data_IF_464425599379
#
_entry.id   IF_464425599379
#
_cell.length_a   1.000
_cell.length_b   1.000
_cell.length_c   1.000
_cell.angle_alpha   90.00
_cell.angle_beta   90.00
_cell.angle_gamma   90.00
#
_symmetry.space_group_name_H-M   'P 1'
#
loop_
_entity.id
_entity.type
_entity.pdbx_description
1 polymer ?
#
# COMPACT_ATOMS: atom_id res chain seq x y z
N UNK A 1 88.90 57.76 -0.79
CA UNK A 1 88.45 56.88 -1.69
C UNK A 1 87.90 55.58 -1.44
N UNK A 2 89.03 55.18 -0.18
CA UNK A 2 88.52 53.79 -0.22
C UNK A 2 87.31 53.69 0.28
N UNK A 3 86.62 54.32 1.33
CA UNK A 3 85.19 53.75 1.85
C UNK A 3 83.87 54.04 0.39
N UNK A 4 84.15 54.36 -0.68
CA UNK A 4 83.17 54.82 -1.69
C UNK A 4 83.19 53.35 -2.23
N UNK A 5 84.75 53.07 -2.24
CA UNK A 5 85.19 51.38 -2.98
C UNK A 5 84.50 50.68 -2.09
N UNK A 6 84.68 50.20 -1.01
CA UNK A 6 84.37 49.28 -0.38
C UNK A 6 82.56 49.62 -0.20
N UNK A 7 81.87 50.23 -0.23
CA UNK A 7 80.65 50.51 -0.25
C UNK A 7 80.16 50.09 -1.53
N UNK A 8 80.73 50.07 -2.81
CA UNK A 8 80.52 49.88 -3.97
C UNK A 8 80.50 47.96 -4.30
N UNK A 9 81.47 47.62 -3.61
CA UNK A 9 81.78 46.34 -3.74
C UNK A 9 80.68 45.48 -2.92
N UNK A 10 80.25 46.41 -1.73
CA UNK A 10 78.88 45.60 -0.90
C UNK A 10 77.86 45.79 -1.31
N UNK A 11 77.94 46.80 -2.20
CA UNK A 11 76.80 46.35 -3.41
C UNK A 11 75.93 45.58 -4.32
N UNK A 12 77.57 45.25 -5.09
CA UNK A 12 77.73 44.48 -6.29
C UNK A 12 77.80 43.04 -5.40
N UNK A 13 77.86 42.69 -3.92
CA UNK A 13 78.00 41.47 -4.01
C UNK A 13 76.51 41.01 -3.10
N UNK A 14 75.72 41.91 -2.62
CA UNK A 14 74.39 42.18 -2.55
C UNK A 14 73.35 41.45 -3.91
N UNK A 15 73.80 42.36 -4.36
CA UNK A 15 73.05 42.10 -6.16
C UNK A 15 73.20 41.00 -6.48
N UNK A 16 74.28 39.89 -6.68
CA UNK A 16 74.63 38.91 -6.51
C UNK A 16 74.14 37.98 -6.12
N UNK A 17 74.27 37.72 -4.85
CA UNK A 17 73.06 37.05 -3.87
C UNK A 17 71.37 37.36 -4.31
N UNK A 18 70.88 38.34 -4.62
CA UNK A 18 69.79 38.19 -4.80
C UNK A 18 69.36 37.40 -6.22
N UNK A 19 70.63 37.85 -6.77
CA UNK A 19 70.61 37.23 -8.36
C UNK A 19 70.44 35.41 -8.42
N UNK A 20 71.22 34.83 -7.47
CA UNK A 20 71.48 33.21 -6.88
C UNK A 20 70.38 33.10 -6.25
N UNK A 21 69.65 33.80 -5.84
CA UNK A 21 68.44 33.70 -4.72
C UNK A 21 67.13 33.25 -5.84
N UNK A 22 67.05 34.20 -6.80
CA UNK A 22 65.83 34.49 -8.20
C UNK A 22 66.09 32.82 -8.80
N UNK A 23 67.40 32.27 -9.27
CA UNK A 23 67.61 31.18 -9.76
C UNK A 23 67.46 30.14 -8.98
N UNK A 24 67.84 29.84 -7.75
CA UNK A 24 67.23 28.63 -6.85
C UNK A 24 65.82 28.52 -7.05
N UNK A 25 64.69 29.64 -6.80
CA UNK A 25 63.52 30.02 -6.37
C UNK A 25 63.06 29.62 -7.95
N UNK A 26 63.74 29.80 -9.22
CA UNK A 26 63.49 29.69 -10.08
C UNK A 26 63.36 28.22 -10.61
N UNK A 27 64.16 27.65 -10.23
CA UNK A 27 64.73 25.84 -10.49
C UNK A 27 63.66 25.12 -9.40
N UNK A 28 63.13 25.84 -8.28
CA UNK A 28 62.21 25.12 -7.24
C UNK A 28 61.15 25.16 -8.09
N UNK A 29 60.03 26.26 -8.20
CA UNK A 29 59.12 26.62 -8.94
C UNK A 29 58.74 25.20 -10.33
N UNK A 30 60.12 25.01 -11.21
CA UNK A 30 60.00 24.63 -11.97
C UNK A 30 60.20 23.17 -11.88
N UNK A 31 60.56 23.26 -10.70
CA UNK A 31 60.70 21.33 -10.01
C UNK A 31 59.20 20.78 -9.54
N UNK A 32 58.68 21.66 -8.95
CA UNK A 32 57.44 21.62 -8.40
C UNK A 32 56.06 21.79 -9.44
N UNK A 33 56.37 22.01 -10.61
CA UNK A 33 55.78 22.36 -11.73
C UNK A 33 55.62 20.94 -12.69
N UNK A 34 56.42 20.23 -12.48
CA UNK A 34 57.32 19.13 -13.47
C UNK A 34 56.36 17.80 -12.39
N UNK A 35 56.92 17.77 -11.27
CA UNK A 35 56.08 16.85 -10.21
C UNK A 35 54.70 17.16 -10.53
N UNK A 36 54.02 17.90 -10.22
CA UNK A 36 52.57 18.20 -9.91
C UNK A 36 51.78 17.69 -11.70
N UNK A 37 52.61 17.83 -12.77
CA UNK A 37 52.23 17.77 -14.03
C UNK A 37 52.27 16.07 -13.99
N UNK A 38 53.08 15.22 -13.79
CA UNK A 38 53.34 14.12 -14.04
C UNK A 38 52.30 13.31 -12.60
N UNK A 39 51.70 14.06 -11.42
CA UNK A 39 51.18 13.45 -10.68
C UNK A 39 49.49 13.38 -11.28
N UNK A 40 49.54 14.53 -12.13
CA UNK A 40 48.24 14.93 -13.22
C UNK A 40 48.12 14.07 -14.14
N UNK A 41 48.97 13.39 -14.76
CA UNK A 41 49.13 13.16 -16.17
C UNK A 41 48.82 11.10 -15.52
N UNK A 42 49.56 11.19 -14.30
CA UNK A 42 49.32 9.55 -14.13
C UNK A 42 47.49 9.20 -13.22
N UNK A 43 47.38 10.35 -12.98
CA UNK A 43 45.50 10.49 -12.03
C UNK A 43 44.91 10.41 -13.33
N UNK A 44 45.61 10.86 -14.43
CA UNK A 44 44.77 10.73 -16.10
C UNK A 44 44.72 9.49 -16.58
N UNK A 45 45.85 8.66 -15.90
CA UNK A 45 46.10 7.84 -17.12
C UNK A 45 45.38 6.63 -16.46
N UNK A 46 45.13 6.61 -15.03
CA UNK A 46 44.44 5.81 -14.25
C UNK A 46 43.00 5.79 -14.67
N UNK A 47 42.74 6.93 -14.55
CA UNK A 47 41.27 7.09 -15.08
C UNK A 47 40.55 6.50 -16.39
N UNK A 48 41.50 6.75 -17.20
CA UNK A 48 41.20 6.33 -18.79
C UNK A 48 41.37 4.94 -18.66
N UNK A 49 42.85 4.22 -18.18
CA UNK A 49 42.81 2.43 -17.87
C UNK A 49 41.14 2.12 -17.23
N UNK A 50 40.40 2.82 -16.47
CA UNK A 50 39.54 2.38 -15.85
C UNK A 50 38.03 2.55 -16.84
N UNK A 51 38.53 3.58 -17.86
CA UNK A 51 37.12 3.98 -18.80
C UNK A 51 37.41 2.64 -20.05
N UNK A 52 38.47 2.19 -20.41
CA UNK A 52 38.05 0.95 -21.69
C UNK A 52 38.91 0.07 -21.60
N UNK A 53 38.04 -1.26 -22.01
CA UNK A 53 38.42 -2.49 -21.69
C UNK A 53 38.41 -2.67 -23.80
N UNK A 54 39.94 -3.15 -23.91
CA UNK A 54 39.88 -3.46 -25.57
C UNK A 54 39.47 -2.08 -26.52
N UNK A 55 39.80 -0.93 -26.15
CA UNK A 55 39.42 -0.21 -27.23
C UNK A 55 38.04 0.32 -27.35
N UNK A 56 36.97 -0.26 -26.09
CA UNK A 56 35.64 -0.08 -25.98
C UNK A 56 35.56 0.72 -25.05
N UNK A 57 34.73 2.16 -25.10
CA UNK A 57 34.31 2.43 -23.79
C UNK A 57 33.52 1.78 -22.63
N UNK A 58 33.95 1.66 -21.95
CA UNK A 58 33.13 0.82 -20.45
C UNK A 58 31.94 2.38 -20.51
N UNK A 59 30.80 2.00 -20.55
CA UNK A 59 29.62 2.66 -20.05
C UNK A 59 29.29 1.83 -19.16
N UNK A 60 29.29 2.65 -17.96
CA UNK A 60 28.99 2.44 -16.43
C UNK A 60 27.42 1.91 -16.95
N UNK A 61 26.65 1.13 -16.20
CA UNK A 61 25.29 0.49 -16.37
C UNK A 61 24.60 1.07 -16.18
N UNK A 62 24.22 2.51 -15.51
CA UNK A 62 23.77 3.73 -15.14
C UNK A 62 23.21 4.19 -16.15
N UNK A 63 24.17 4.48 -17.33
CA UNK A 63 24.17 5.00 -18.99
C UNK A 63 23.30 3.89 -19.37
N UNK A 64 23.16 3.07 -19.12
CA UNK A 64 22.35 1.64 -20.29
C UNK A 64 21.08 1.62 -19.76
N UNK A 65 21.41 1.90 -18.30
CA UNK A 65 19.69 1.98 -17.85
C UNK A 65 19.02 3.52 -17.82
N UNK A 66 17.66 3.74 -18.27
CA UNK A 66 17.36 4.83 -19.03
C UNK A 66 16.47 5.44 -17.77
N UNK A 67 16.72 5.44 -16.52
CA UNK A 67 16.13 5.66 -15.44
C UNK A 67 17.19 6.17 -14.23
N UNK A 68 17.25 6.69 -13.48
CA UNK A 68 17.89 7.61 -12.09
C UNK A 68 17.55 6.16 -10.54
N UNK A 69 16.22 6.25 -10.42
CA UNK A 69 16.01 5.47 -9.16
C UNK A 69 14.61 5.50 -9.01
N UNK A 70 14.08 4.78 -8.77
CA UNK A 70 12.48 4.33 -8.03
C UNK A 70 12.37 4.71 -6.64
N UNK A 71 11.35 5.82 -6.58
CA UNK A 71 11.02 6.14 -5.02
C UNK A 71 9.90 6.52 -5.02
N UNK A 72 9.19 6.01 -3.72
CA UNK A 72 8.58 6.08 -3.50
C UNK A 72 6.40 6.57 -4.62
N UNK A 73 6.90 4.85 -5.45
CA UNK A 73 6.03 4.25 -6.01
C UNK A 73 6.07 4.89 -7.42
N UNK A 74 7.07 6.37 -7.84
CA UNK A 74 7.45 6.56 -9.27
C UNK A 74 8.91 6.50 -9.69
N UNK A 75 9.20 6.51 -10.73
CA UNK A 75 10.25 6.29 -11.61
C UNK A 75 10.96 7.54 -11.99
N UNK A 76 11.83 8.06 -11.01
CA UNK A 76 13.12 8.60 -11.69
C UNK A 76 13.54 9.01 -13.23
N UNK A 77 13.69 9.42 -14.00
CA UNK A 77 14.49 9.91 -15.18
C UNK A 77 14.81 11.46 -15.47
N UNK A 78 15.65 11.13 -16.12
CA UNK A 78 16.79 12.09 -16.40
C UNK A 78 17.38 12.93 -15.70
N UNK A 79 17.79 12.94 -14.86
CA UNK A 79 18.27 13.44 -13.57
C UNK A 79 17.47 14.58 -12.83
N UNK A 80 16.33 13.50 -12.06
CA UNK A 80 15.42 14.42 -11.66
C UNK A 80 14.52 15.04 -12.56
N UNK A 81 13.95 15.04 -13.67
CA UNK A 81 13.37 16.06 -14.55
C UNK A 81 11.96 15.72 -15.12
N UNK A 82 12.35 14.28 -14.80
CA UNK A 82 11.17 13.21 -15.09
C UNK A 82 10.36 12.29 -14.40
N UNK A 83 9.33 12.30 -14.25
CA UNK A 83 8.72 11.30 -13.12
C UNK A 83 7.46 10.48 -13.29
N UNK A 84 7.57 9.12 -13.19
CA UNK A 84 6.55 8.48 -13.87
C UNK A 84 5.89 7.31 -12.61
N UNK A 85 4.47 7.34 -13.16
CA UNK A 85 3.52 6.20 -12.70
C UNK A 85 3.16 5.07 -13.41
N UNK A 86 3.00 4.21 -13.28
CA UNK A 86 2.43 3.58 -14.14
C UNK A 86 1.09 2.89 -13.07
N UNK A 87 0.51 2.70 -13.94
CA UNK A 87 -0.76 1.91 -13.50
C UNK A 87 -1.21 0.41 -14.52
N UNK A 88 -1.26 -0.70 -13.58
CA UNK A 88 -1.63 -1.60 -13.81
C UNK A 88 -3.10 -2.04 -14.34
N UNK A 89 -3.79 -2.31 -15.89
CA UNK A 89 -4.75 -2.43 -15.57
C UNK A 89 -5.63 -3.98 -16.56
N UNK A 90 -6.54 -4.27 -15.46
CA UNK A 90 -7.15 -5.20 -15.56
C UNK A 90 -8.49 -5.20 -16.67
N UNK A 91 -8.55 -5.77 -17.66
CA UNK A 91 -9.49 -5.59 -18.29
C UNK A 91 -10.40 -6.96 -18.57
N UNK A 92 -11.66 -6.87 -19.05
CA UNK A 92 -12.69 -7.69 -18.90
C UNK A 92 -12.76 -8.43 -20.15
N UNK A 93 -13.07 -10.04 -20.58
CA UNK A 93 -13.82 -10.73 -22.04
C UNK A 93 -14.61 -9.90 -22.70
N UNK A 94 -13.82 -8.73 -23.37
CA UNK A 94 -14.95 -8.31 -24.25
C UNK A 94 -16.41 -8.94 -25.13
N UNK A 95 -15.73 -10.40 -25.75
CA UNK A 95 -16.27 -11.35 -26.74
C UNK A 95 -17.39 -11.75 -25.91
N UNK A 96 -17.13 -12.20 -24.87
CA UNK A 96 -18.47 -12.30 -23.63
C UNK A 96 -19.29 -11.34 -24.03
N UNK A 97 -19.71 -10.31 -23.72
CA UNK A 97 -20.25 -9.40 -23.54
C UNK A 97 -21.51 -9.57 -24.46
N UNK A 98 -22.91 -8.99 -24.12
CA UNK A 98 -24.25 -9.01 -24.68
C UNK A 98 -23.67 -7.55 -25.90
N UNK A 99 -24.43 -7.40 -26.84
CA UNK A 99 -23.97 -6.13 -27.40
C UNK A 99 -24.67 -5.06 -26.94
N UNK A 100 -25.61 -4.56 -25.94
CA UNK A 100 -25.58 -3.46 -25.05
C UNK A 100 -24.58 -3.37 -24.38
N UNK A 101 -24.23 -4.20 -23.82
CA UNK A 101 -23.24 -4.33 -22.87
C UNK A 101 -21.75 -3.89 -23.67
N UNK A 102 -21.29 -4.56 -24.66
CA UNK A 102 -20.70 -3.76 -25.62
C UNK A 102 -20.19 -2.25 -26.13
N UNK A 103 -22.20 -2.14 -26.38
CA UNK A 103 -22.00 -0.20 -26.72
C UNK A 103 -21.56 0.11 -25.30
N UNK A 104 -22.25 -0.22 -24.29
CA UNK A 104 -21.70 0.45 -22.97
C UNK A 104 -20.17 0.63 -22.44
N UNK A 105 -19.31 -0.20 -23.28
CA UNK A 105 -17.92 -0.56 -23.17
C UNK A 105 -17.86 0.73 -23.70
N UNK A 106 -17.44 0.82 -25.36
CA UNK A 106 -17.46 1.32 -26.33
C UNK A 106 -17.65 2.74 -25.54
N UNK A 107 -18.87 3.32 -25.32
CA UNK A 107 -19.12 4.34 -24.61
C UNK A 107 -18.04 5.24 -23.83
N UNK A 108 -18.18 4.29 -22.91
CA UNK A 108 -16.97 4.02 -21.36
C UNK A 108 -15.60 4.71 -22.50
N UNK A 109 -15.53 3.95 -23.44
CA UNK A 109 -14.32 4.17 -23.76
C UNK A 109 -13.57 5.79 -24.35
N UNK A 110 -14.45 5.70 -25.10
CA UNK A 110 -14.87 7.06 -25.97
C UNK A 110 -14.71 8.59 -24.55
N UNK A 111 -15.56 8.23 -23.74
CA UNK A 111 -15.43 9.01 -22.77
C UNK A 111 -13.76 8.79 -22.02
N UNK A 112 -13.49 8.12 -22.01
CA UNK A 112 -12.29 8.11 -21.31
C UNK A 112 -11.25 8.63 -22.87
N UNK A 113 -11.36 8.15 -23.37
CA UNK A 113 -10.61 8.95 -24.75
C UNK A 113 -10.70 10.48 -24.79
N UNK A 114 -11.88 11.10 -24.46
CA UNK A 114 -12.03 12.48 -24.30
C UNK A 114 -11.28 13.20 -22.76
N UNK A 115 -10.94 12.43 -21.73
CA UNK A 115 -10.80 12.87 -20.71
C UNK A 115 -9.30 12.86 -20.70
N UNK A 116 -8.38 12.08 -21.45
CA UNK A 116 -6.46 12.20 -21.44
C UNK A 116 -6.53 13.76 -21.54
N UNK A 117 -6.28 14.74 -21.00
CA UNK A 117 -5.25 15.95 -21.51
C UNK A 117 -4.02 15.92 -21.35
N UNK A 118 -3.36 14.95 -21.11
CA UNK A 118 -1.74 14.84 -20.93
C UNK A 118 -1.10 13.26 -21.86
N UNK A 119 0.12 13.28 -22.09
CA UNK A 119 0.18 12.65 -22.99
C UNK A 119 0.44 10.98 -21.65
N UNK A 120 0.21 10.09 -22.17
CA UNK A 120 -0.37 8.39 -21.74
C UNK A 120 0.84 7.79 -22.46
N UNK A 121 1.22 7.02 -22.25
CA UNK A 121 1.80 5.41 -23.01
C UNK A 121 1.54 4.26 -22.76
N UNK A 122 0.34 3.18 -23.39
CA UNK A 122 -0.19 2.30 -23.18
C UNK A 122 1.10 1.72 -23.23
N UNK A 123 1.19 0.09 -22.37
CA UNK A 123 2.58 -0.49 -22.12
C UNK A 123 1.54 -2.06 -22.15
N UNK A 124 2.46 -2.73 -22.95
CA UNK A 124 1.43 -4.40 -23.20
C UNK A 124 2.76 -5.48 -22.79
N UNK A 125 3.04 -6.10 -21.86
CA UNK A 125 4.31 -7.30 -21.36
C UNK A 125 3.31 -8.40 -21.35
N UNK A 126 4.01 -9.42 -22.07
CA UNK A 126 3.68 -10.68 -21.70
C UNK A 126 4.70 -11.43 -21.39
N UNK A 127 4.21 -12.50 -20.13
CA UNK A 127 5.13 -12.92 -19.06
C UNK A 127 4.29 -14.19 -18.72
N UNK A 128 5.84 -15.43 -18.21
CA UNK A 128 5.16 -16.61 -17.92
C UNK A 128 4.21 -16.05 -16.82
N UNK A 129 3.53 -17.14 -16.70
CA UNK A 129 2.26 -16.81 -15.52
C UNK A 129 3.12 -17.67 -14.21
N UNK A 130 3.08 -16.83 -13.52
CA UNK A 130 3.47 -17.64 -12.04
C UNK A 130 2.55 -17.78 -10.79
N UNK A 131 2.81 -18.91 -10.88
CA UNK A 131 1.65 -19.57 -9.84
C UNK A 131 2.22 -20.21 -8.13
N UNK A 132 3.44 -19.48 -8.29
CA UNK A 132 3.97 -20.14 -6.92
C UNK A 132 2.82 -19.08 -5.44
N UNK A 133 2.90 -18.03 -5.12
CA UNK A 133 1.93 -17.36 -4.65
C UNK A 133 1.21 -18.26 -4.22
N UNK A 134 -0.15 -18.69 -5.24
CA UNK A 134 -1.04 -19.19 -5.49
C UNK A 134 -0.86 -20.98 -4.67
N UNK A 135 0.23 -21.91 -5.13
CA UNK A 135 0.06 -22.74 -4.57
C UNK A 135 0.51 -22.82 -2.99
N UNK A 136 1.95 -21.87 -2.89
CA UNK A 136 2.29 -21.57 -0.87
C UNK A 136 0.78 -21.36 -0.02
N UNK A 137 -0.28 -20.44 -0.82
CA UNK A 137 -1.17 -20.35 -0.24
C UNK A 137 -1.92 -21.74 -0.12
N UNK A 138 -2.64 -22.58 -0.93
CA UNK A 138 -2.56 -23.62 -1.28
C UNK A 138 -1.79 -24.85 0.18
N UNK A 139 -0.71 -24.84 0.04
CA UNK A 139 -0.25 -25.59 0.45
C UNK A 139 -0.57 -25.47 2.19
N UNK A 140 -0.65 -24.37 2.78
CA UNK A 140 -0.61 -23.28 3.95
C UNK A 140 -2.31 -23.47 4.36
N UNK A 141 -3.66 -23.41 3.54
CA UNK A 141 -4.81 -24.07 3.74
C UNK A 141 -4.63 -25.92 4.26
N UNK A 142 -4.17 -26.48 3.23
CA UNK A 142 -3.65 -27.49 3.18
C UNK A 142 -3.26 -28.30 4.47
N UNK A 143 -2.25 -27.69 4.96
CA UNK A 143 -1.51 -28.11 6.07
C UNK A 143 -2.53 -27.91 7.55
N UNK A 144 -3.20 -26.35 7.54
CA UNK A 144 -4.02 -26.34 8.64
C UNK A 144 -5.23 -27.02 8.50
N UNK A 145 -5.66 -28.22 7.91
CA UNK A 145 -6.84 -28.79 7.35
C UNK A 145 -6.27 -30.19 8.08
N UNK A 146 -5.28 -30.60 7.78
CA UNK A 146 -4.08 -31.64 8.08
C UNK A 146 -4.08 -31.88 9.57
N UNK A 147 -4.15 -30.27 9.96
CA UNK A 147 -3.73 -30.02 11.50
C UNK A 147 -4.68 -30.44 12.79
N UNK A 148 -6.05 -29.82 11.86
CA UNK A 148 -7.83 -30.20 12.24
C UNK A 148 -7.68 -31.60 12.35
N UNK A 149 -7.40 -32.21 11.13
CA UNK A 149 -7.82 -33.63 11.50
C UNK A 149 -6.85 -34.53 12.72
N UNK A 150 -5.87 -34.19 12.57
CA UNK A 150 -5.03 -34.44 13.72
C UNK A 150 -5.54 -34.17 15.42
N UNK A 151 -6.26 -32.97 15.34
CA UNK A 151 -6.99 -32.69 16.57
C UNK A 151 -8.33 -33.44 16.66
N UNK A 152 -9.15 -33.86 15.91
CA UNK A 152 -9.77 -34.73 15.42
C UNK A 152 -9.75 -35.95 16.04
N UNK A 153 -8.59 -36.60 15.44
CA UNK A 153 -8.06 -37.61 16.03
C UNK A 153 -7.90 -38.34 17.30
N UNK A 154 -7.04 -36.71 18.42
CA UNK A 154 -6.82 -36.72 19.40
C UNK A 154 -8.62 -36.94 20.43
N UNK A 155 -9.33 -35.99 19.66
CA UNK A 155 -10.23 -35.95 20.74
C UNK A 155 -11.31 -37.19 20.33
N UNK A 156 -11.33 -37.76 18.84
CA UNK A 156 -11.96 -39.30 18.72
C UNK A 156 -11.06 -40.40 19.90
N UNK A 157 -10.23 -40.49 19.98
CA UNK A 157 -8.96 -41.13 21.25
C UNK A 157 -9.53 -40.99 22.37
N UNK A 158 -10.05 -40.00 22.73
CA UNK A 158 -10.82 -39.56 24.13
C UNK A 158 -12.27 -39.99 24.36
N UNK A 159 -12.96 -39.98 22.99
CA UNK A 159 -14.28 -40.43 23.16
C UNK A 159 -14.27 -41.57 22.89
N UNK A 160 -13.77 -42.67 22.58
CA UNK A 160 -13.33 -44.30 22.91
C UNK A 160 -13.10 -44.58 24.04
N UNK A 161 -12.44 -43.68 24.68
CA UNK A 161 -11.89 -43.67 26.08
C UNK A 161 -13.19 -43.98 27.06
N UNK A 162 -14.13 -42.76 26.77
CA UNK A 162 -15.77 -42.48 27.76
C UNK A 162 -16.23 -43.16 27.37
N UNK A 163 -16.18 -43.92 26.13
CA UNK A 163 -17.06 -44.75 25.90
C UNK A 163 -18.42 -44.23 24.84
N UNK A 164 -18.30 -43.43 24.90
CA UNK A 164 -19.36 -42.29 23.72
C UNK A 164 -19.51 -42.81 22.33
N UNK A 165 -20.22 -43.61 22.31
CA UNK A 165 -20.83 -43.72 21.14
C UNK A 165 -20.76 -43.10 19.78
N UNK A 166 -21.95 -42.57 20.18
CA UNK A 166 -22.56 -41.36 19.33
C UNK A 166 -21.55 -40.08 19.33
N UNK A 167 -20.72 -39.59 19.94
CA UNK A 167 -19.72 -38.82 19.47
C UNK A 167 -18.32 -39.49 18.63
N UNK A 168 -17.84 -40.77 18.52
CA UNK A 168 -17.28 -41.31 18.13
C UNK A 168 -17.49 -41.53 16.59
N UNK A 169 -19.16 -41.84 16.40
CA UNK A 169 -19.94 -41.94 15.20
C UNK A 169 -20.04 -40.21 14.53
N UNK A 170 -19.63 -39.07 15.28
CA UNK A 170 -19.57 -38.09 14.72
C UNK A 170 -18.31 -37.70 14.29
N UNK A 171 -17.37 -37.71 15.37
CA UNK A 171 -16.22 -37.48 14.84
C UNK A 171 -15.44 -38.16 13.98
N UNK A 172 -15.84 -39.14 13.71
CA UNK A 172 -15.64 -40.39 12.39
C UNK A 172 -16.14 -39.52 11.15
N UNK A 173 -17.47 -39.29 10.44
CA UNK A 173 -17.45 -38.47 9.98
C UNK A 173 -17.14 -37.10 9.31
N UNK A 174 -17.17 -36.06 10.51
CA UNK A 174 -16.20 -35.04 10.04
C UNK A 174 -14.51 -34.98 10.17
N UNK A 175 -13.81 -36.63 10.38
CA UNK A 175 -13.07 -36.56 9.96
C UNK A 175 -12.75 -37.00 8.72
N UNK A 176 -13.56 -37.92 8.19
CA UNK A 176 -13.51 -38.58 6.94
C UNK A 176 -14.14 -37.03 6.11
N UNK A 177 -15.08 -36.26 6.26
CA UNK A 177 -15.43 -35.33 5.28
C UNK A 177 -13.83 -34.77 5.18
N UNK A 178 -12.90 -34.05 6.09
CA UNK A 178 -11.89 -33.46 5.84
C UNK A 178 -10.44 -33.81 5.28
N UNK A 179 -10.97 -35.87 5.40
CA UNK A 179 -9.87 -36.27 4.90
C UNK A 179 -10.15 -35.94 3.30
N UNK A 180 -10.90 -36.20 2.74
CA UNK A 180 -11.49 -35.90 1.49
C UNK A 180 -11.73 -34.59 0.91
N UNK A 181 -11.65 -33.85 1.69
CA UNK A 181 -11.36 -31.98 1.36
C UNK A 181 -9.59 -31.75 1.56
N UNK A 182 -8.71 -32.96 2.28
CA UNK A 182 -7.18 -32.79 2.34
C UNK A 182 -6.76 -33.41 1.21
N UNK A 183 -7.25 -34.62 0.74
CA UNK A 183 -7.06 -35.81 -0.70
C UNK A 183 -7.35 -34.25 -1.80
N UNK A 184 -8.39 -34.29 -1.80
CA UNK A 184 -8.63 -33.21 -3.24
C UNK A 184 -7.67 -31.23 -2.75
N UNK A 185 -7.45 -31.33 -2.09
CA UNK A 185 -6.74 -30.13 -1.80
C UNK A 185 -5.59 -30.70 -2.23
N UNK A 186 -4.69 -31.84 -1.70
CA UNK A 186 -3.68 -31.91 -2.30
C UNK A 186 -3.34 -32.26 -3.54
N UNK A 187 -4.60 -33.14 -4.44
CA UNK A 187 -4.32 -33.05 -5.57
C UNK A 187 -4.13 -31.95 -6.52
N UNK A 188 -4.96 -31.03 -6.54
CA UNK A 188 -5.14 -29.56 -6.57
C UNK A 188 -4.19 -28.81 -6.77
N UNK A 189 -3.17 -28.87 -5.44
CA UNK A 189 -1.87 -28.34 -5.31
C UNK A 189 -1.02 -29.16 -6.46
N UNK A 190 -1.24 -30.41 -6.49
CA UNK A 190 -0.01 -31.19 -7.00
C UNK A 190 -0.19 -30.65 -8.71
N UNK A 191 -1.67 -30.77 -9.15
CA UNK A 191 -1.66 -30.36 -10.50
C UNK A 191 -1.66 -29.06 -10.64
N UNK A 192 -1.39 -27.78 -10.08
CA UNK A 192 -1.61 -26.81 -10.10
C UNK A 192 -0.06 -26.26 -9.91
N UNK A 193 0.41 -27.30 -9.40
CA UNK A 193 2.05 -27.59 -9.26
C UNK A 193 2.59 -27.89 -10.83
N UNK A 194 2.49 -29.12 -11.22
CA UNK A 194 2.84 -28.93 -12.47
C UNK A 194 2.72 -28.37 -13.23
N UNK A 195 1.09 -27.71 -13.57
CA UNK A 195 0.73 -26.51 -14.64
C UNK A 195 1.74 -25.65 -14.29
N UNK A 196 2.24 -24.88 -13.31
CA UNK A 196 3.19 -24.14 -12.53
C UNK A 196 4.22 -24.41 -13.35
N UNK A 197 4.64 -25.33 -13.19
CA UNK A 197 6.24 -25.95 -14.10
C UNK A 197 6.26 -26.11 -15.49
N UNK A 198 5.02 -26.58 -16.16
CA UNK A 198 4.96 -26.16 -17.46
C UNK A 198 4.70 -24.68 -17.95
N UNK A 199 6.03 -24.16 -18.17
CA UNK A 199 6.06 -22.64 -18.52
C UNK A 199 5.21 -22.25 -19.55
N UNK A 200 5.19 -22.89 -20.36
CA UNK A 200 4.57 -22.14 -21.17
C UNK A 200 2.88 -21.60 -21.26
N UNK A 201 1.97 -21.44 -20.02
CA UNK A 201 1.01 -20.68 -19.79
C UNK A 201 1.81 -19.44 -19.79
N UNK A 202 1.35 -18.34 -20.68
CA UNK A 202 1.76 -16.62 -20.84
C UNK A 202 0.38 -16.16 -20.29
N UNK A 203 0.64 -15.18 -19.57
CA UNK A 203 -0.37 -13.97 -18.87
C UNK A 203 0.17 -12.87 -19.80
N UNK A 204 -0.33 -12.03 -20.34
CA UNK A 204 -0.64 -10.79 -20.36
C UNK A 204 -1.08 -9.90 -19.93
N UNK A 205 -0.27 -8.77 -18.83
CA UNK A 205 -0.50 -7.11 -18.51
C UNK A 205 -0.23 -6.14 -19.32
N UNK A 206 -1.80 -5.42 -19.31
CA UNK A 206 -1.24 -3.75 -19.65
C UNK A 206 -0.82 -3.39 -18.60
N UNK A 207 -0.84 -1.77 -18.90
CA UNK A 207 -0.25 -0.56 -18.59
C UNK A 207 -0.42 0.57 -18.99
N UNK A 208 -0.97 1.41 -18.11
CA UNK A 208 -0.74 2.67 -18.70
C UNK A 208 0.07 3.90 -17.48
N UNK A 209 0.84 4.37 -18.08
CA UNK A 209 2.12 4.64 -17.90
C UNK A 209 1.83 6.49 -18.08
N UNK A 210 2.23 6.76 -16.90
CA UNK A 210 2.31 8.69 -17.10
C UNK A 210 3.07 9.38 -16.62
N UNK A 211 3.59 9.94 -17.00
CA UNK A 211 4.61 11.26 -16.87
C UNK A 211 4.46 12.70 -16.75
N UNK A 212 5.24 13.07 -15.95
CA UNK A 212 5.00 14.47 -15.14
C UNK A 212 6.62 14.95 -15.15
N UNK A 213 6.82 16.24 -16.11
CA UNK A 213 8.03 17.16 -16.19
C UNK A 213 8.13 18.19 -14.96
N UNK A 214 9.28 17.85 -14.41
CA UNK A 214 9.42 19.03 -13.43
C UNK A 214 9.06 20.23 -14.22
N UNK A 215 9.10 20.55 -15.40
CA UNK A 215 8.96 22.39 -15.74
C UNK A 215 7.10 22.24 -15.74
N UNK A 216 6.65 21.48 -15.45
CA UNK A 216 5.07 21.68 -15.68
C UNK A 216 4.32 22.26 -14.04
N UNK A 217 5.46 22.53 -13.38
CA UNK A 217 5.71 22.77 -11.59
C UNK A 217 5.52 24.42 -11.81
N UNK A 218 6.26 25.15 -12.27
CA UNK A 218 6.21 26.62 -13.29
C UNK A 218 7.43 27.09 -12.24
N UNK A 219 7.02 27.63 -10.72
CA UNK A 219 8.54 28.60 -10.42
C UNK A 219 8.95 27.48 -8.82
N UNK A 220 10.03 26.87 -9.76
CA UNK A 220 10.76 25.79 -8.69
C UNK A 220 11.72 26.10 -8.03
N UNK A 221 12.13 27.44 -8.08
CA UNK A 221 13.47 28.65 -7.74
C UNK A 221 13.80 28.14 -5.70
N UNK A 222 12.18 27.70 -4.92
CA UNK A 222 12.47 28.08 -3.57
C UNK A 222 11.97 26.84 -2.92
N UNK A 223 12.01 25.80 -3.67
CA UNK A 223 11.89 24.33 -3.16
C UNK A 223 12.63 23.97 -2.74
N UNK A 224 12.98 22.90 -2.05
CA UNK A 224 13.82 22.00 -1.40
C UNK A 224 13.25 20.83 -2.28
N UNK A 225 14.37 19.91 -2.84
CA UNK A 225 14.19 18.69 -3.25
C UNK A 225 12.99 17.76 -2.94
N UNK A 226 12.99 17.70 -1.70
CA UNK A 226 11.98 16.70 -0.69
C UNK A 226 10.77 17.35 -1.26
N UNK A 227 10.50 18.82 -1.04
CA UNK A 227 9.26 19.34 -1.31
C UNK A 227 8.87 19.40 -2.68
N UNK A 228 9.69 19.46 -3.75
CA UNK A 228 9.58 19.33 -5.12
C UNK A 228 9.09 17.82 -5.89
N UNK A 229 9.26 16.89 -4.52
CA UNK A 229 9.04 15.36 -4.88
C UNK A 229 7.49 15.12 -4.80
N UNK A 230 7.38 15.57 -3.45
CA UNK A 230 6.03 15.65 -3.07
C UNK A 230 4.71 16.34 -3.50
N UNK A 231 5.32 17.72 -4.35
CA UNK A 231 4.28 18.51 -5.03
C UNK A 231 4.21 17.41 -5.93
N UNK A 232 5.16 16.59 -7.01
CA UNK A 232 5.18 16.00 -8.01
C UNK A 232 4.29 14.36 -7.73
N UNK A 233 4.40 14.09 -7.09
CA UNK A 233 4.00 12.60 -6.52
C UNK A 233 2.04 13.13 -6.09
N UNK A 234 1.80 13.79 -5.36
CA UNK A 234 0.53 14.55 -5.48
C UNK A 234 -0.03 15.05 -7.05
N UNK A 235 0.64 15.27 -7.86
CA UNK A 235 0.29 15.65 -9.27
C UNK A 235 -0.49 14.19 -10.21
N UNK A 236 1.24 13.61 -10.21
CA UNK A 236 1.03 12.54 -10.82
C UNK A 236 0.04 11.31 -10.22
N UNK A 237 -0.21 11.28 -8.61
CA UNK A 237 -1.23 10.46 -7.88
C UNK A 237 -2.33 11.03 -8.39
N UNK A 238 -2.66 12.35 -8.62
CA UNK A 238 -4.29 12.91 -8.93
C UNK A 238 -4.44 12.46 -10.59
N UNK A 239 -3.45 12.50 -11.62
CA UNK A 239 -3.62 12.19 -12.90
C UNK A 239 -3.45 10.71 -13.14
N UNK A 240 -3.16 9.83 -12.42
CA UNK A 240 -3.21 8.36 -12.48
C UNK A 240 -4.92 8.09 -11.37
N UNK A 241 -5.02 8.27 -10.62
CA UNK A 241 -6.66 8.09 -9.74
C UNK A 241 -7.68 8.98 -10.88
N UNK A 242 -7.68 10.38 -11.67
CA UNK A 242 -8.26 10.80 -12.55
C UNK A 242 -8.40 9.42 -13.75
N UNK A 243 -7.40 8.89 -14.59
CA UNK A 243 -7.04 8.00 -15.40
C UNK A 243 -7.99 6.73 -14.93
N UNK A 244 -7.50 6.35 -13.98
CA UNK A 244 -8.65 4.70 -13.46
C UNK A 244 -9.70 5.11 -13.05
N UNK A 245 -10.34 6.08 -12.77
CA UNK A 245 -11.69 6.58 -12.61
C UNK A 245 -12.40 6.11 -14.01
N UNK A 246 -11.58 7.16 -14.61
CA UNK A 246 -12.00 7.24 -16.07
C UNK A 246 -12.30 5.80 -16.79
N UNK A 247 -11.18 4.98 -16.76
CA UNK A 247 -10.79 3.62 -16.83
C UNK A 247 -12.33 2.71 -16.62
N UNK A 248 -12.76 3.05 -15.33
CA UNK A 248 -13.66 2.47 -15.00
C UNK A 248 -15.42 2.60 -15.63
N UNK A 249 -15.12 3.32 -16.39
CA UNK A 249 -16.48 3.53 -17.27
C UNK A 249 -16.34 2.80 -18.44
N UNK A 250 -15.56 2.73 -18.74
CA UNK A 250 -14.91 1.37 -19.69
C UNK A 250 -15.04 -0.21 -19.37
N UNK A 251 -15.41 -0.11 -17.63
CA UNK A 251 -15.52 -1.26 -16.90
C UNK A 251 -14.00 -1.75 -17.01
N UNK A 252 -12.73 -0.95 -17.14
CA UNK A 252 -11.57 -1.46 -17.42
C UNK A 252 -10.87 -1.23 -15.48
N UNK A 253 -10.62 -1.73 -14.71
CA UNK A 253 -9.78 -1.96 -13.49
C UNK A 253 -8.56 -1.31 -13.63
N UNK A 254 -8.44 -0.72 -12.92
CA UNK A 254 -7.07 0.11 -13.07
C UNK A 254 -6.14 0.31 -11.59
N UNK A 255 -4.90 0.27 -10.94
CA UNK A 255 -4.27 0.00 -9.77
C UNK A 255 -3.03 0.50 -9.97
N UNK A 256 -2.60 1.44 -9.19
CA UNK A 256 -1.26 2.19 -9.18
C UNK A 256 -0.15 1.09 -8.81
N UNK A 257 0.82 1.28 -9.46
CA UNK A 257 2.19 -0.09 -8.94
C UNK A 257 2.87 0.90 -7.77
N UNK A 258 3.02 -0.53 -7.00
CA UNK A 258 4.09 -0.01 -6.09
C UNK A 258 5.48 -0.16 -6.49
N UNK A 259 6.73 0.08 -5.63
CA UNK A 259 7.94 0.90 -6.06
C UNK A 259 8.84 -0.80 -6.30
N UNK A 260 8.30 -2.00 -5.54
CA UNK A 260 8.54 -3.57 -5.59
C UNK A 260 8.24 -4.32 -6.94
N UNK A 261 6.50 -3.56 -7.54
CA UNK A 261 6.03 -4.05 -8.50
C UNK A 261 6.36 -3.70 -10.00
N UNK A 262 6.95 -1.97 -9.56
CA UNK A 262 7.49 -1.31 -10.63
C UNK A 262 8.99 -1.71 -10.97
N UNK A 263 9.57 -2.45 -10.19
CA UNK A 263 11.40 -2.84 -9.82
C UNK A 263 10.91 -4.20 -10.49
N UNK A 264 10.06 -5.41 -10.39
CA UNK A 264 9.27 -6.43 -11.01
C UNK A 264 9.27 -5.88 -12.52
N UNK A 265 8.80 -4.43 -12.86
CA UNK A 265 8.54 -4.42 -14.37
C UNK A 265 9.42 -4.56 -15.10
N UNK A 266 10.26 -3.52 -14.49
CA UNK A 266 11.43 -2.81 -15.15
C UNK A 266 12.43 -4.16 -15.35
N UNK A 267 12.91 -5.27 -14.17
CA UNK A 267 13.46 -6.03 -14.40
C UNK A 267 13.03 -7.38 -15.23
N UNK A 268 12.09 -7.23 -15.96
CA UNK A 268 11.43 -8.17 -16.62
C UNK A 268 11.41 -7.73 -17.82
N UNK A 269 11.13 -6.42 -18.29
CA UNK A 269 11.50 -5.07 -19.49
C UNK A 269 12.65 -5.30 -19.77
N UNK A 270 14.19 -5.41 -19.39
CA UNK A 270 15.34 -5.24 -19.43
C UNK A 270 15.83 -7.05 -19.44
N UNK A 271 15.31 -8.00 -18.84
CA UNK A 271 16.02 -9.48 -18.78
C UNK A 271 14.62 -10.45 -19.56
N UNK A 272 14.24 -9.72 -20.27
CA UNK A 272 12.94 -10.34 -21.15
C UNK A 272 13.63 -12.10 -21.65
N UNK A 273 14.18 -12.55 -21.90
CA UNK A 273 15.30 -13.93 -22.27
C UNK A 273 15.44 -14.53 -20.79
N UNK A 274 16.03 -13.95 -19.73
CA UNK A 274 16.14 -14.48 -18.54
C UNK A 274 15.09 -14.20 -17.41
N UNK A 275 14.09 -14.08 -17.53
CA UNK A 275 12.85 -13.48 -16.61
C UNK A 275 12.36 -15.15 -16.54
N UNK A 276 12.41 -15.80 -17.37
CA UNK A 276 12.03 -16.89 -16.82
C UNK A 276 12.76 -18.08 -15.84
N UNK A 277 13.75 -17.60 -15.44
CA UNK A 277 14.80 -18.35 -14.89
C UNK A 277 14.64 -17.61 -13.08
N UNK A 278 15.08 -16.40 -12.90
CA UNK A 278 15.06 -15.48 -12.13
C UNK A 278 13.95 -14.56 -12.02
N UNK A 279 13.32 -14.90 -10.99
CA UNK A 279 12.05 -14.01 -10.66
C UNK A 279 12.14 -13.33 -9.46
N UNK A 280 12.35 -12.16 -9.46
CA UNK A 280 12.50 -11.05 -8.52
C UNK A 280 12.35 -10.97 -6.97
N UNK A 281 11.30 -11.73 -7.17
CA UNK A 281 10.71 -12.61 -5.98
C UNK A 281 11.58 -13.20 -5.07
N UNK A 282 12.44 -14.08 -5.92
CA UNK A 282 13.43 -15.16 -5.53
C UNK A 282 14.68 -14.18 -5.15
N UNK A 283 15.14 -13.40 -5.33
CA UNK A 283 16.12 -12.26 -5.37
C UNK A 283 15.69 -11.55 -3.70
N UNK A 284 14.92 -11.19 -3.55
CA UNK A 284 14.66 -10.72 -2.76
C UNK A 284 14.53 -11.50 -1.42
N UNK A 285 13.87 -12.74 -1.47
CA UNK A 285 13.64 -13.83 -0.52
C UNK A 285 14.93 -14.51 -0.34
N UNK A 286 16.20 -14.34 -1.53
CA UNK A 286 17.01 -15.23 -0.85
C UNK A 286 18.14 -13.80 -0.29
N UNK A 287 17.80 -13.08 0.32
CA UNK A 287 18.05 -12.03 0.99
C UNK A 287 19.43 -11.52 1.09
N UNK A 288 19.82 -11.22 -0.24
CA UNK A 288 21.09 -10.30 -0.67
C UNK A 288 21.22 -8.87 -0.33
N UNK A 289 19.66 -8.21 0.21
CA UNK A 289 19.64 -6.72 0.74
C UNK A 289 19.90 -6.70 2.32
N UNK A 290 19.96 -8.12 3.25
CA UNK A 290 20.13 -8.10 4.41
C UNK A 290 21.71 -7.37 4.86
N UNK A 291 22.41 -7.09 4.27
CA UNK A 291 23.52 -6.03 4.51
C UNK A 291 23.26 -4.31 4.90
N UNK A 292 21.98 -4.05 4.42
CA UNK A 292 20.85 -2.61 4.40
C UNK A 292 19.95 -2.75 5.77
N UNK A 293 20.48 -2.04 6.32
CA UNK A 293 18.83 -2.04 7.51
C UNK A 293 17.93 -1.79 7.05
N UNK A 294 17.05 -2.80 7.64
CA UNK A 294 15.79 -3.25 7.75
C UNK A 294 14.42 -2.38 8.11
N UNK A 295 15.19 -1.18 8.85
CA UNK A 295 14.18 0.26 8.82
C UNK A 295 13.40 0.18 8.07
N UNK A 296 11.63 0.10 8.25
CA UNK A 296 10.92 0.47 7.68
C UNK A 296 11.34 2.18 6.94
N UNK A 297 10.33 2.19 5.69
CA UNK A 297 10.87 3.51 4.69
C UNK A 297 10.28 4.54 5.83
N UNK A 298 10.88 5.73 6.27
CA UNK A 298 10.57 7.08 6.46
C UNK A 298 9.13 7.44 6.43
N UNK A 299 8.77 7.38 5.09
CA UNK A 299 7.53 7.54 4.32
C UNK A 299 6.11 6.34 4.65
N UNK A 300 6.72 4.98 4.90
CA UNK A 300 5.59 3.94 5.06
C UNK A 300 5.69 4.15 6.97
N UNK A 301 6.49 4.89 7.93
CA UNK A 301 6.06 5.27 9.35
C UNK A 301 5.52 6.69 8.71
N UNK A 302 5.05 7.26 8.30
CA UNK A 302 4.40 8.90 8.32
C UNK A 302 2.97 7.96 7.94
N UNK A 303 3.07 7.08 6.72
CA UNK A 303 1.70 6.75 6.37
C UNK A 303 0.89 5.53 7.88
N UNK A 304 2.03 4.60 8.36
CA UNK A 304 1.36 4.14 9.23
C UNK A 304 0.87 4.98 10.44
N UNK A 305 1.64 6.06 10.73
CA UNK A 305 0.86 7.06 11.95
C UNK A 305 0.19 7.79 11.26
N UNK A 306 -0.08 8.52 10.08
CA UNK A 306 -1.27 8.98 9.46
C UNK A 306 -2.42 8.26 9.58
N UNK A 307 -2.09 6.90 9.34
CA UNK A 307 -3.23 5.74 8.77
C UNK A 307 -4.14 5.60 10.83
N UNK A 308 -2.80 5.17 11.67
CA UNK A 308 -3.18 5.07 13.41
C UNK A 308 -3.68 6.69 13.86
N UNK A 309 -3.64 7.91 13.11
CA UNK A 309 -4.08 9.11 13.92
C UNK A 309 -5.29 8.71 13.04
N UNK A 310 -5.80 8.71 12.51
CA UNK A 310 -7.59 8.54 11.35
C UNK A 310 -7.79 7.72 12.33
N UNK A 311 -7.67 6.36 12.39
CA UNK A 311 -8.25 5.73 13.73
C UNK A 311 -8.47 6.54 15.28
N UNK A 312 -7.64 6.64 15.21
CA UNK A 312 -7.63 7.25 16.55
C UNK A 312 -8.67 8.76 16.72
N UNK A 313 -8.75 9.22 15.96
CA UNK A 313 -10.28 10.16 15.42
C UNK A 313 -11.09 9.86 15.43
N UNK A 314 -10.97 8.64 15.09
CA UNK A 314 -12.42 7.65 14.36
C UNK A 314 -13.09 6.74 15.88
N UNK A 315 -12.21 6.68 16.79
CA UNK A 315 -12.60 6.34 17.65
C UNK A 315 -12.69 7.59 19.12
N UNK A 316 -11.90 8.56 18.58
CA UNK A 316 -12.28 9.52 19.53
C UNK A 316 -13.55 9.95 19.43
N UNK A 317 -14.07 10.34 17.87
CA UNK A 317 -15.53 10.87 17.94
C UNK A 317 -16.46 9.95 17.62
N UNK A 318 -16.31 8.53 18.03
CA UNK A 318 -17.59 7.71 18.16
C UNK A 318 -17.67 7.41 19.49
N UNK A 319 -16.42 8.13 20.52
CA UNK A 319 -16.64 7.85 21.61
C UNK A 319 -17.40 8.91 22.49
N UNK A 320 -16.72 10.41 21.78
CA UNK A 320 -18.01 11.67 22.11
C UNK A 320 -19.06 11.54 21.70
N UNK A 321 -19.15 11.02 20.49
CA UNK A 321 -20.49 10.36 20.18
C UNK A 321 -21.46 10.07 20.78
N UNK A 322 -20.82 8.61 21.55
CA UNK A 322 -21.62 7.75 22.66
C UNK A 322 -21.72 8.34 23.80
N UNK A 323 -20.70 9.11 24.48
CA UNK A 323 -21.05 9.55 25.44
C UNK A 323 -22.18 10.88 25.42
N UNK A 324 -22.23 11.62 24.06
CA UNK A 324 -23.18 12.48 24.13
C UNK A 324 -24.73 11.66 24.33
N UNK A 325 -25.03 10.90 23.13
CA UNK A 325 -26.10 9.75 23.09
C UNK A 325 -26.30 9.59 24.72
N UNK A 326 -25.58 9.12 25.85
CA UNK A 326 -25.55 8.48 26.92
C UNK A 326 -26.09 9.68 27.60
N UNK A 327 -25.29 10.56 27.82
CA UNK A 327 -25.88 11.57 28.59
C UNK A 327 -27.15 12.11 27.90
N UNK A 328 -27.84 12.07 26.87
CA UNK A 328 -29.23 12.80 26.29
C UNK A 328 -30.25 11.18 26.95
N UNK A 329 -29.84 10.41 26.83
CA UNK A 329 -30.60 9.12 27.97
C UNK A 329 -30.72 9.37 29.05
N UNK A 330 -29.66 9.45 29.66
CA UNK A 330 -29.69 10.18 31.48
C UNK A 330 -30.48 10.88 31.36
N UNK A 331 -30.46 12.08 31.10
CA UNK A 331 -31.50 13.08 31.51
C UNK A 331 -32.68 12.97 30.98
N UNK A 332 -33.18 12.25 29.57
CA UNK A 332 -34.50 11.90 29.64
C UNK A 332 -34.90 10.76 30.51
N UNK A 333 -33.99 10.26 31.24
CA UNK A 333 -34.50 9.32 32.40
C UNK A 333 -35.15 9.95 33.68
N UNK A 334 -33.73 11.09 34.06
CA UNK A 334 -34.25 11.70 34.69
C UNK A 334 -35.50 12.64 35.03
N UNK A 335 -35.71 12.82 33.56
CA UNK A 335 -37.24 13.84 33.24
C UNK A 335 -38.18 12.79 33.29
N UNK A 336 -37.81 11.53 33.42
CA UNK A 336 -39.15 10.51 33.31
C UNK A 336 -39.21 10.20 34.35
N UNK A 337 -38.60 10.12 35.36
CA UNK A 337 -38.81 9.93 36.75
C UNK A 337 -39.03 11.14 37.82
N UNK A 338 -38.49 11.75 37.09
CA UNK A 338 -39.24 13.43 37.67
C UNK A 338 -40.54 13.81 37.49
N UNK A 339 -41.37 13.58 36.10
CA UNK A 339 -42.48 13.72 35.94
C UNK A 339 -43.18 12.65 36.62
N UNK A 340 -43.03 11.37 37.04
CA UNK A 340 -43.56 9.97 37.19
C UNK A 340 -43.55 10.82 38.79
N UNK A 341 -42.94 11.09 39.45
CA UNK A 341 -42.58 11.89 41.29
C UNK A 341 -43.67 13.04 41.41
N UNK A 342 -43.54 13.80 40.11
CA UNK A 342 -44.74 14.73 40.24
C UNK A 342 -46.19 14.66 39.84
N UNK A 343 -46.18 13.77 39.17
CA UNK A 343 -47.52 12.86 38.68
C UNK A 343 -48.30 12.01 39.86
N UNK A 344 -47.44 11.31 40.72
CA UNK A 344 -47.51 11.31 42.09
C UNK A 344 -47.90 11.78 43.06
N UNK A 345 -47.34 12.96 43.11
CA UNK A 345 -47.62 13.80 43.90
C UNK A 345 -49.01 14.54 43.88
N UNK A 346 -49.41 15.20 42.44
CA UNK A 346 -50.48 15.64 42.06
C UNK A 346 -51.57 14.93 42.43
N UNK A 347 -51.23 13.53 42.37
CA UNK A 347 -52.54 12.35 42.41
C UNK A 347 -52.73 12.49 44.04
N UNK A 348 -51.39 12.29 44.90
CA UNK A 348 -51.55 12.21 46.24
C UNK A 348 -52.08 13.61 46.63
N UNK A 349 -51.72 14.77 46.07
CA UNK A 349 -52.88 15.92 46.91
C UNK A 349 -54.35 15.83 46.34
N UNK A 350 -54.86 15.32 44.88
CA UNK A 350 -56.42 14.97 44.84
C UNK A 350 -56.59 13.86 45.58
N UNK A 351 -56.32 13.40 46.43
CA UNK A 351 -56.36 12.16 47.10
C UNK A 351 -57.79 12.18 48.51
N UNK A 352 -58.32 13.30 48.32
CA UNK A 352 -58.76 13.63 49.67
C UNK A 352 -60.59 14.19 48.14
N UNK A 353 -59.99 14.03 47.20
CA UNK A 353 -61.62 14.68 46.09
C UNK A 353 -61.53 13.37 45.28
N UNK A 354 -60.70 12.21 45.04
CA UNK A 354 -61.08 11.41 44.58
C UNK A 354 -61.42 9.96 45.45
N UNK A 355 -62.76 9.15 45.06
CA UNK A 355 -62.93 8.13 45.34
C UNK A 355 -62.04 6.75 45.63
N UNK A 356 -61.92 5.88 46.90
CA UNK A 356 -60.50 4.98 46.85
C UNK A 356 -60.55 4.19 46.20
N UNK A 357 -61.23 3.58 45.34
CA UNK A 357 -61.14 2.97 44.11
C UNK A 357 -60.23 3.26 42.82
N UNK A 358 -60.76 4.33 42.65
CA UNK A 358 -60.35 5.53 41.09
C UNK A 358 -58.82 5.48 41.61
N UNK A 359 -58.26 6.04 42.68
CA UNK A 359 -57.40 6.88 43.06
C UNK A 359 -56.30 5.27 42.70
N UNK A 360 -56.84 4.14 43.42
CA UNK A 360 -55.91 2.57 43.18
C UNK A 360 -55.43 2.29 42.12
N UNK A 361 -56.73 2.77 40.98
CA UNK A 361 -56.45 2.26 39.75
C UNK A 361 -55.80 3.26 38.80
N UNK A 362 -55.83 4.35 39.18
CA UNK A 362 -55.16 5.49 38.81
C UNK A 362 -53.45 5.45 38.96
N UNK A 363 -53.16 4.73 40.31
CA UNK A 363 -52.02 4.57 40.31
C UNK A 363 -51.29 3.49 39.87
N UNK A 364 -52.30 2.51 39.87
CA UNK A 364 -52.00 1.09 38.72
C UNK A 364 -51.62 1.03 37.12
N UNK A 365 -52.63 2.63 36.33
CA UNK A 365 -52.20 2.60 35.36
C UNK A 365 -51.11 3.22 34.82
N UNK A 366 -50.55 3.83 36.00
CA UNK A 366 -49.29 4.54 35.74
C UNK A 366 -47.89 3.68 36.03
N UNK A 367 -48.37 3.03 36.86
CA UNK A 367 -47.52 1.69 37.11
C UNK A 367 -47.06 0.54 35.78
N UNK A 368 -48.69 0.85 35.32
CA UNK A 368 -48.53 -0.49 33.82
C UNK A 368 -47.82 0.43 32.72
N UNK A 369 -48.49 1.61 31.87
CA UNK A 369 -47.35 2.36 31.69
C UNK A 369 -45.92 2.50 31.45
N UNK A 370 -45.35 2.85 32.44
CA UNK A 370 -44.02 2.68 32.95
C UNK A 370 -43.28 1.24 32.93
N UNK A 371 -43.76 0.43 33.13
CA UNK A 371 -43.51 -1.22 32.33
C UNK A 371 -43.60 -1.66 30.67
N UNK A 372 -44.84 -0.61 30.28
CA UNK A 372 -44.79 -1.07 28.96
C UNK A 372 -43.04 -0.26 27.99
N UNK A 373 -43.19 0.68 28.83
CA UNK A 373 -42.00 1.71 28.35
C UNK A 373 -40.97 0.84 28.53
N UNK A 374 -40.42 0.16 29.44
CA UNK A 374 -39.30 -0.69 29.53
C UNK A 374 -39.18 -2.45 29.03
N UNK A 375 -40.42 -2.92 28.32
CA UNK A 375 -40.61 -4.09 27.79
C UNK A 375 -40.23 -3.42 26.07
N UNK A 376 -40.99 -2.86 25.75
CA UNK A 376 -40.17 -1.94 24.63
C UNK A 376 -38.62 -1.80 24.19
N UNK A 377 -38.06 -1.44 25.68
CA UNK A 377 -36.45 -1.51 25.78
C UNK A 377 -35.95 -2.22 25.61
N UNK A 378 -35.99 -3.53 25.79
CA UNK A 378 -35.70 -4.62 25.95
C UNK A 378 -35.83 -5.61 24.90
N UNK A 379 -37.01 -5.14 24.15
CA UNK A 379 -37.19 -5.88 23.05
C UNK A 379 -36.51 -5.30 21.75
N UNK A 380 -36.00 -4.01 21.69
CA UNK A 380 -35.12 -2.84 20.44
C UNK A 380 -33.73 -3.84 21.57
N UNK A 381 -33.25 -4.01 22.32
CA UNK A 381 -32.25 -4.76 23.12
C UNK A 381 -31.73 -6.43 22.44
N UNK A 382 -32.82 -6.67 22.10
CA UNK A 382 -32.55 -7.92 22.10
C UNK A 382 -32.61 -7.67 20.56
N UNK A 383 -33.50 -7.51 19.68
CA UNK A 383 -33.83 -7.64 18.02
C UNK A 383 -32.19 -7.11 17.62
N UNK A 384 -31.20 -5.81 18.16
CA UNK A 384 -30.02 -5.83 17.62
C UNK A 384 -29.46 -6.61 18.49
N UNK A 385 -29.54 -7.56 19.29
CA UNK A 385 -28.39 -8.75 19.13
C UNK A 385 -28.64 -9.57 18.16
N UNK A 386 -30.31 -10.32 17.84
CA UNK A 386 -30.37 -11.46 17.02
C UNK A 386 -29.77 -11.13 15.79
N UNK A 387 -29.84 -9.54 15.07
CA UNK A 387 -29.28 -8.93 14.01
C UNK A 387 -27.49 -9.15 13.86
N UNK A 388 -27.06 -9.15 15.04
CA UNK A 388 -25.82 -9.10 15.76
C UNK A 388 -25.04 -11.10 15.97
N UNK A 389 -26.24 -12.05 15.84
CA UNK A 389 -25.42 -13.02 15.79
C UNK A 389 -25.72 -14.00 14.44
N UNK A 390 -26.93 -13.07 13.70
CA UNK A 390 -25.99 -14.02 11.84
C UNK A 390 -25.32 -13.44 11.07
N UNK A 391 -24.74 -12.18 11.75
CA UNK A 391 -23.32 -12.08 10.90
C UNK A 391 -22.29 -12.51 11.40
N UNK A 392 -22.18 -13.35 12.57
CA UNK A 392 -20.79 -13.97 12.59
C UNK A 392 -20.44 -15.41 12.13
N UNK A 393 -20.76 -15.43 10.92
CA UNK A 393 -19.61 -16.14 9.81
C UNK A 393 -18.54 -15.80 9.00
N UNK A 394 -17.70 -15.29 9.15
CA UNK A 394 -16.64 -14.86 8.01
C UNK A 394 -16.06 -13.45 7.93
N UNK A 395 -14.91 -13.50 8.36
CA UNK A 395 -14.65 -12.20 8.38
C UNK A 395 -13.80 -11.79 7.25
N UNK A 396 -14.09 -12.46 5.59
CA UNK A 396 -13.46 -12.53 4.35
C UNK A 396 -14.38 -12.07 3.34
N UNK A 397 -15.35 -11.22 3.54
CA UNK A 397 -16.01 -11.08 2.58
C UNK A 397 -16.77 -9.52 2.21
N UNK A 398 -16.28 -8.87 3.77
CA UNK A 398 -16.96 -7.21 3.93
C UNK A 398 -15.74 -6.57 2.64
N UNK A 399 -14.87 -6.57 2.03
CA UNK A 399 -13.81 -6.22 0.46
C UNK A 399 -15.00 -6.22 -0.77
N UNK A 400 -16.18 -6.86 -0.51
CA UNK A 400 -16.76 -6.96 -2.16
C UNK A 400 -18.08 -6.27 -2.19
N UNK A 401 -18.77 -5.23 -1.61
CA UNK A 401 -20.29 -5.12 -1.99
C UNK A 401 -19.55 -3.43 -1.42
N UNK A 402 -19.36 -2.81 -2.41
CA UNK A 402 -19.14 -1.34 -2.68
C UNK A 402 -19.03 -0.75 -3.98
N UNK A 403 -20.03 -1.48 -4.91
CA UNK A 403 -20.83 -0.77 -5.88
C UNK A 403 -22.51 -0.58 -6.19
N UNK A 404 -22.28 1.15 -6.57
CA UNK A 404 -23.91 0.98 -6.44
C UNK A 404 -24.74 0.31 -7.27
N UNK A 405 -25.86 0.10 -7.06
CA UNK A 405 -27.16 -0.88 -7.64
C UNK A 405 -27.99 0.67 -7.87
N UNK A 406 -28.73 0.89 -9.12
CA UNK A 406 -29.42 2.07 -9.25
C UNK A 406 -31.20 1.61 -8.65
N UNK A 407 -31.80 2.33 -8.38
CA UNK A 407 -32.72 1.96 -7.87
C UNK A 407 -34.03 2.13 -9.10
N UNK A 408 -34.95 0.72 -9.16
CA UNK A 408 -35.66 0.81 -10.34
C UNK A 408 -37.07 1.26 -9.94
N UNK A 409 -37.91 1.44 -10.80
CA UNK A 409 -38.92 2.37 -10.94
C UNK A 409 -40.08 1.80 -11.00
N UNK A 410 -41.32 2.03 -9.94
CA UNK A 410 -42.41 0.85 -9.78
C UNK A 410 -42.96 1.25 -10.39
N UNK A 411 -43.80 0.70 -11.47
CA UNK A 411 -44.91 0.72 -12.36
C UNK A 411 -46.04 1.06 -12.14
N UNK A 412 -46.77 2.00 -12.42
CA UNK A 412 -47.98 1.80 -12.58
C UNK A 412 -48.28 1.89 -14.30
#
# INVERSE_FOLDING_TARGET
>A
MDSIIMGLNIMLIVLVVIIIGLIVAYYFLVYKSKVNTEERDKAKEIKTANKEFNGIPRETTDKILDFDEIKDDMLIRKNGQQYIMVIQCKGINYDLLSEEEKESVERGFVEFLNTIRFPIQLYVQTRSLNLRKTIDAYKEKVNVIADEIKSLQKQRAEYLRTGNQKQVQMTDFEIRRKENVLEYGQDISNYIGRMSFNQNVLQQKTYVVVSYFKSELGNIANYSKDEIINMVFTELYTRAETLIRSLGSAQVSGRILDSEELTELLYIAYNRDEEQIYQLDRALDAQYDALYSTSKDVLQKQRDRIDKQIDDMAVDLASDSLLEADNILKDREKLNNELRERTIEIIEEYKNQLSPDLYNETKKIIEEKTEQEEKEKENKKEESKTEKTEDKTNPTEAKKKATRGRPKKADK
#
